data_IF_345327040958
#
_entry.id   IF_345327040958
#
_cell.length_a   1.000
_cell.length_b   1.000
_cell.length_c   1.000
_cell.angle_alpha   90.00
_cell.angle_beta   90.00
_cell.angle_gamma   90.00
#
_symmetry.space_group_name_H-M   'P 1'
#
loop_
_entity.id
_entity.type
_entity.pdbx_description
1 polymer ?
#
# COMPACT_ATOMS: atom_id res chain seq x y z
N UNK A 1 22.28 -1.09 0.40
CA UNK A 1 21.70 0.34 1.20
C UNK A 1 20.24 0.48 1.48
N UNK A 2 20.39 0.39 2.79
CA UNK A 2 19.17 0.55 3.51
C UNK A 2 18.36 1.71 3.87
N UNK A 3 16.97 1.40 4.11
CA UNK A 3 16.57 2.49 4.15
C UNK A 3 15.78 2.60 5.80
N UNK A 4 16.20 3.75 6.51
CA UNK A 4 15.95 3.76 8.21
C UNK A 4 15.24 5.04 8.44
N UNK A 5 13.69 4.72 9.51
CA UNK A 5 13.19 5.64 9.77
C UNK A 5 14.05 7.15 10.25
N UNK A 6 13.21 8.29 10.65
CA UNK A 6 12.33 8.17 10.26
C UNK A 6 11.64 8.16 8.50
N UNK A 7 10.84 7.96 8.37
CA UNK A 7 10.20 7.89 6.77
C UNK A 7 9.63 9.10 6.57
N UNK A 8 9.63 9.96 5.61
CA UNK A 8 9.02 11.18 5.17
C UNK A 8 7.76 10.39 4.62
N UNK A 9 6.26 11.43 4.52
CA UNK A 9 5.15 10.82 3.96
C UNK A 9 5.34 9.99 2.58
N UNK A 10 5.59 10.73 1.39
CA UNK A 10 6.01 10.30 0.46
C UNK A 10 6.91 8.97 -0.02
N UNK A 11 7.61 8.85 1.09
CA UNK A 11 8.38 7.33 1.61
C UNK A 11 7.64 6.52 2.21
N UNK A 12 6.84 6.71 2.79
CA UNK A 12 5.57 6.45 3.27
C UNK A 12 4.46 5.86 2.51
N UNK A 13 3.80 6.45 1.63
CA UNK A 13 2.94 6.41 0.53
C UNK A 13 3.56 5.03 -0.77
N UNK A 14 4.95 5.56 -1.31
CA UNK A 14 5.76 4.58 -2.08
C UNK A 14 6.26 2.77 -1.10
N UNK A 15 6.46 2.84 0.01
CA UNK A 15 6.20 1.88 0.90
C UNK A 15 5.38 1.11 0.96
N UNK A 16 4.13 1.93 1.28
CA UNK A 16 2.00 0.99 1.17
C UNK A 16 2.21 0.75 -0.40
N UNK A 17 2.39 1.03 -0.96
CA UNK A 17 2.11 1.30 -2.36
C UNK A 17 2.55 -0.71 -3.12
N UNK A 18 4.29 -0.45 -2.67
CA UNK A 18 5.08 -1.92 -2.55
C UNK A 18 4.62 -2.92 -1.88
N UNK A 19 4.01 -2.59 -0.92
CA UNK A 19 3.44 -3.51 0.32
C UNK A 19 2.18 -4.26 -0.05
N UNK A 20 1.42 -3.20 -1.13
CA UNK A 20 -0.09 -3.55 -1.40
C UNK A 20 0.06 -4.37 -2.61
N UNK A 21 1.35 -4.08 -3.17
CA UNK A 21 1.40 -4.97 -4.73
C UNK A 21 0.82 -3.81 -6.01
N UNK A 22 0.55 -3.02 -5.72
CA UNK A 22 -0.19 -1.72 -6.37
C UNK A 22 1.13 -0.50 -7.27
N UNK A 23 2.13 -1.49 -7.64
CA UNK A 23 3.16 -1.12 -8.26
C UNK A 23 3.09 -1.90 -9.81
N UNK A 24 4.15 -1.20 -10.24
CA UNK A 24 4.38 -1.61 -11.69
C UNK A 24 4.63 -3.39 -11.80
N UNK A 25 5.88 -3.47 -10.94
CA UNK A 25 6.89 -4.48 -10.99
C UNK A 25 6.42 -5.04 -9.36
N UNK A 26 5.38 -5.88 -8.75
CA UNK A 26 5.50 -6.11 -7.39
C UNK A 26 5.67 -7.40 -6.87
N UNK A 27 6.90 -6.64 -5.87
CA UNK A 27 7.89 -7.62 -4.93
C UNK A 27 6.84 -8.58 -3.61
N UNK A 28 7.31 -9.16 -2.93
CA UNK A 28 7.04 -10.06 -2.39
C UNK A 28 7.02 -8.82 -1.20
N UNK A 29 5.65 -8.67 -0.19
CA UNK A 29 5.84 -7.65 1.12
C UNK A 29 6.66 -7.87 1.90
N UNK A 30 7.01 -7.39 2.77
CA UNK A 30 7.44 -7.72 4.02
C UNK A 30 6.54 -7.83 4.78
N UNK A 31 6.65 -9.16 5.67
CA UNK A 31 5.92 -9.45 6.58
C UNK A 31 6.34 -9.50 7.80
N UNK A 32 5.64 -9.63 8.84
CA UNK A 32 5.37 -9.62 10.17
C UNK A 32 6.46 -11.01 10.55
N UNK A 33 7.71 -11.26 11.02
CA UNK A 33 8.28 -12.31 11.45
C UNK A 33 7.07 -12.91 12.45
N UNK A 34 6.81 -12.83 13.34
CA UNK A 34 5.65 -13.21 13.91
C UNK A 34 4.44 -14.16 13.54
N UNK A 35 4.39 -14.14 11.89
CA UNK A 35 3.34 -14.07 11.53
C UNK A 35 2.38 -15.41 11.65
N UNK A 36 3.41 -16.50 11.55
CA UNK A 36 3.26 -17.93 11.88
C UNK A 36 2.53 -18.52 13.23
N UNK A 37 2.22 -17.49 14.16
CA UNK A 37 1.81 -17.73 15.43
C UNK A 37 0.29 -18.35 15.25
N UNK A 38 -0.44 -17.70 13.79
CA UNK A 38 -1.78 -18.29 13.69
C UNK A 38 -3.08 -17.18 13.72
N UNK A 39 -2.30 -15.89 14.47
CA UNK A 39 -3.07 -14.80 14.54
C UNK A 39 -3.20 -13.55 14.29
N UNK A 40 -2.36 -13.39 12.90
CA UNK A 40 -1.89 -12.38 12.47
C UNK A 40 -2.75 -12.49 10.75
N UNK A 41 -3.29 -11.38 10.25
CA UNK A 41 -4.69 -11.17 9.06
C UNK A 41 -3.71 -11.32 8.40
N UNK A 42 -4.69 -11.80 7.10
CA UNK A 42 -4.42 -11.81 5.81
C UNK A 42 -5.19 -10.72 5.31
N UNK A 43 -4.15 -9.52 4.95
CA UNK A 43 -4.16 -8.34 3.86
C UNK A 43 -3.57 -8.23 3.10
N UNK A 44 -4.02 -7.78 1.97
CA UNK A 44 -3.12 -7.41 0.27
C UNK A 44 -2.23 -8.47 0.04
N UNK A 45 -2.84 -9.79 -0.15
CA UNK A 45 -2.73 -10.95 -0.21
C UNK A 45 -1.76 -11.59 0.51
N UNK A 46 -1.34 -10.88 1.79
CA UNK A 46 -0.31 -11.90 2.75
C UNK A 46 -0.48 -12.18 3.98
N UNK A 47 -0.06 -12.62 4.24
CA UNK A 47 -0.21 -12.47 6.35
C UNK A 47 0.77 -12.10 6.83
N UNK A 48 0.13 -10.98 7.46
CA UNK A 48 1.14 -10.31 8.19
C UNK A 48 1.85 -9.01 7.76
N UNK A 49 1.26 -9.06 6.52
CA UNK A 49 1.80 -7.59 5.91
C UNK A 49 2.13 -6.32 6.73
N UNK A 50 3.46 -6.23 6.75
CA UNK A 50 3.54 -4.98 7.48
C UNK A 50 3.05 -3.69 6.90
N UNK A 51 2.50 -2.50 7.57
CA UNK A 51 2.47 -0.89 7.31
C UNK A 51 3.70 -0.49 7.20
N UNK A 52 3.50 0.44 6.04
CA UNK A 52 4.65 2.07 6.51
C UNK A 52 4.20 3.11 7.30
N UNK A 53 4.75 3.09 8.27
CA UNK A 53 4.77 4.54 8.92
C UNK A 53 6.12 5.71 9.29
N UNK A 54 5.89 6.35 9.47
CA UNK A 54 7.17 7.39 10.41
C UNK A 54 7.84 6.90 11.12
N UNK A 55 7.58 6.03 11.96
CA UNK A 55 8.70 5.12 12.61
C UNK A 55 8.94 4.25 12.44
N UNK A 56 8.36 3.35 11.03
CA UNK A 56 9.05 2.30 10.30
C UNK A 56 8.19 1.80 9.64
N UNK A 57 8.15 0.26 9.30
CA UNK A 57 7.45 -0.67 9.07
C UNK A 57 6.45 -1.41 10.23
N UNK A 58 4.98 -1.33 10.54
CA UNK A 58 4.20 -1.76 11.54
C UNK A 58 3.55 -2.65 11.42
N UNK A 59 3.84 -3.72 11.99
CA UNK A 59 2.24 -4.73 12.19
C UNK A 59 1.17 -4.32 12.50
N UNK A 60 0.22 -4.73 11.60
CA UNK A 60 -1.63 -4.34 12.06
C UNK A 60 -1.59 -5.02 13.54
N UNK A 61 -1.66 -6.21 13.42
CA UNK A 61 -1.63 -7.58 14.38
C UNK A 61 -1.19 -7.41 15.75
N UNK A 62 0.03 -7.33 15.57
CA UNK A 62 0.73 -7.44 17.34
C UNK A 62 1.41 -6.02 17.51
N UNK A 63 1.83 -5.55 16.71
CA UNK A 63 2.12 -3.85 16.91
C UNK A 63 3.86 -4.12 16.70
N UNK A 64 4.17 -5.12 16.36
CA UNK A 64 5.62 -5.34 15.92
C UNK A 64 6.26 -3.79 15.00
N UNK A 65 7.51 -3.50 15.03
CA UNK A 65 7.99 -2.62 14.50
C UNK A 65 9.18 -2.83 14.04
N UNK A 66 9.76 -2.60 12.58
CA UNK A 66 11.00 -2.86 12.05
C UNK A 66 11.20 -1.48 11.48
N UNK A 67 12.55 -0.77 11.94
CA UNK A 67 12.68 0.76 11.60
C UNK A 67 13.45 0.84 10.36
N UNK A 68 13.90 -0.15 9.60
CA UNK A 68 14.30 -0.42 8.66
C UNK A 68 14.22 -1.16 7.43
N UNK A 69 14.26 -1.48 6.45
CA UNK A 69 13.91 -1.98 4.83
C UNK A 69 15.45 -1.98 4.06
N UNK A 70 15.09 -3.02 3.00
CA UNK A 70 16.25 -2.96 1.61
C UNK A 70 15.88 -2.14 1.08
N UNK A 71 16.59 -0.92 0.65
CA UNK A 71 16.20 0.24 -0.48
C UNK A 71 15.77 -0.28 -2.28
N UNK A 72 16.42 -2.04 -1.82
CA UNK A 72 16.25 -2.57 -3.17
C UNK A 72 14.60 -2.82 -3.78
N UNK A 73 13.72 -2.84 -2.20
CA UNK A 73 12.36 -3.14 -2.58
C UNK A 73 11.86 -2.04 -3.36
N UNK A 74 11.98 -0.73 -3.14
CA UNK A 74 11.69 0.47 -3.81
C UNK A 74 11.89 0.45 -5.46
N UNK A 75 12.87 0.06 -5.93
CA UNK A 75 13.78 0.22 -6.91
C UNK A 75 13.39 -0.70 -7.47
N UNK A 76 12.93 -2.41 -7.26
CA UNK A 76 12.24 -2.79 -8.06
C UNK A 76 10.86 -2.97 -8.37
N UNK A 77 10.04 -2.22 -7.34
CA UNK A 77 8.61 -1.78 -7.42
C UNK A 77 8.23 -0.56 -8.73
N UNK A 78 9.39 -0.31 -9.03
CA UNK A 78 9.46 1.27 -9.80
C UNK A 78 9.90 0.79 -11.40
N UNK A 79 10.30 -0.16 -11.36
CA UNK A 79 10.63 -1.01 -12.78
C UNK A 79 9.63 -1.50 -13.84
N UNK A 80 9.48 -0.71 -14.65
CA UNK A 80 8.75 -0.92 -16.08
C UNK A 80 8.73 -2.15 -16.42
N UNK A 81 7.34 -3.29 -16.48
CA UNK A 81 7.13 -4.25 -16.93
C UNK A 81 7.16 -4.72 -18.12
N UNK A 82 7.06 -5.66 -18.95
CA UNK A 82 6.61 -6.02 -20.32
C UNK A 82 5.23 -5.72 -20.79
N UNK A 83 4.92 -5.70 -20.12
CA UNK A 83 2.84 -5.55 -20.12
C UNK A 83 2.43 -4.44 -20.82
N UNK A 84 1.54 -4.46 -21.53
CA UNK A 84 0.50 -3.04 -21.89
C UNK A 84 0.03 -2.23 -20.94
N UNK A 85 0.46 -1.23 -20.95
CA UNK A 85 0.06 0.38 -20.36
C UNK A 85 -1.77 -0.50 -19.34
N UNK A 86 -2.66 -0.55 -20.07
CA UNK A 86 -3.78 -0.91 -19.80
C UNK A 86 -4.20 -2.27 -19.43
N UNK A 87 -3.32 -3.69 -19.80
CA UNK A 87 -3.48 -4.53 -18.67
C UNK A 87 -2.50 -4.41 -17.52
N UNK A 88 -2.05 -3.39 -17.31
CA UNK A 88 -0.58 -3.15 -15.98
C UNK A 88 -2.23 -2.21 -15.41
N UNK A 89 -2.81 -1.58 -16.00
CA UNK A 89 -3.48 -0.36 -15.27
C UNK A 89 -4.88 -1.48 -14.53
N UNK A 90 -5.36 -2.30 -15.32
CA UNK A 90 -6.35 -3.61 -14.77
C UNK A 90 -5.99 -3.76 -13.76
N UNK A 91 -4.66 -4.63 -13.80
CA UNK A 91 -4.04 -5.64 -12.62
C UNK A 91 -3.65 -4.61 -10.92
N UNK A 92 -3.62 -3.13 -11.31
CA UNK A 92 -3.15 -2.32 -10.35
C UNK A 92 -4.29 -2.03 -9.44
N UNK A 93 -5.36 -1.78 -10.49
CA UNK A 93 -6.74 -1.53 -9.87
C UNK A 93 -7.77 -2.47 -8.89
N UNK A 94 -7.49 -3.71 -9.72
CA UNK A 94 -7.87 -4.77 -8.97
C UNK A 94 -6.89 -5.42 -7.71
N UNK A 95 -6.08 -5.14 -7.58
CA UNK A 95 -5.20 -5.72 -6.17
C UNK A 95 -5.27 -3.92 -5.70
N UNK A 96 -5.74 -3.18 -6.08
CA UNK A 96 -5.86 -2.21 -4.99
C UNK A 96 -7.16 -1.98 -4.11
N UNK A 97 -8.11 -2.88 -5.25
CA UNK A 97 -9.55 -2.74 -4.28
C UNK A 97 -9.68 -3.90 -3.54
N UNK A 98 -8.75 -4.76 -3.74
CA UNK A 98 -8.70 -5.84 -3.17
C UNK A 98 -8.09 -5.63 -1.76
N UNK A 99 -6.70 -5.22 -2.00
CA UNK A 99 -5.61 -4.31 -0.63
C UNK A 99 -6.52 -3.59 -0.15
N UNK A 100 -7.60 -2.73 -0.09
CA UNK A 100 -8.21 -2.18 -0.01
C UNK A 100 -9.43 -2.08 1.03
N UNK A 101 -9.94 -3.09 0.90
CA UNK A 101 -11.12 -3.77 1.16
C UNK A 101 -10.63 -4.87 2.59
N UNK A 102 -9.13 -5.20 2.68
CA UNK A 102 -8.70 -6.26 3.33
C UNK A 102 -8.42 -5.45 4.31
N UNK A 103 -7.24 -4.53 4.37
CA UNK A 103 -7.10 -3.32 5.30
C UNK A 103 -8.47 -2.11 5.87
N UNK A 104 -9.22 -2.17 5.35
CA UNK A 104 -10.24 -1.70 6.16
C UNK A 104 -11.18 -2.58 6.83
N UNK A 105 -11.24 -3.27 6.78
CA UNK A 105 -11.81 -4.75 7.48
C UNK A 105 -10.62 -4.77 9.10
N UNK A 106 -9.30 -4.76 8.77
CA UNK A 106 -8.81 -4.70 9.54
C UNK A 106 -8.62 -3.14 10.66
N UNK A 107 -9.10 -2.44 9.90
CA UNK A 107 -9.21 -0.89 10.64
C UNK A 107 -10.51 -1.00 11.48
N UNK A 108 -11.75 -1.29 10.75
CA UNK A 108 -13.03 -1.90 11.25
C UNK A 108 -12.93 -2.50 12.52
N UNK A 109 -11.90 -3.73 12.36
CA UNK A 109 -11.71 -4.66 13.41
C UNK A 109 -11.03 -3.71 14.57
N UNK A 110 -10.32 -2.96 14.65
CA UNK A 110 -9.15 -1.95 15.61
C UNK A 110 -7.70 -1.54 15.81
N UNK A 111 -7.61 -2.47 14.31
CA UNK A 111 -6.30 -2.79 13.92
C UNK A 111 -5.96 -1.55 13.25
N UNK A 112 -5.87 -0.26 13.98
CA UNK A 112 -5.84 1.66 13.46
C UNK A 112 -4.53 1.46 13.10
N UNK A 113 -3.04 0.64 13.21
CA UNK A 113 -2.10 0.70 12.88
C UNK A 113 -2.24 0.05 10.93
N UNK A 114 -3.35 -0.18 10.74
CA UNK A 114 -3.35 -0.67 9.21
C UNK A 114 -3.83 0.72 8.33
N UNK A 115 -4.46 2.15 9.25
CA UNK A 115 -4.83 3.05 8.17
C UNK A 115 -4.19 3.85 7.38
N UNK A 116 -3.11 4.25 7.55
CA UNK A 116 -1.87 4.52 6.40
C UNK A 116 -2.05 4.06 5.33
N UNK A 117 -2.05 2.42 5.11
CA UNK A 117 -2.25 1.69 3.98
C UNK A 117 -3.80 2.00 3.04
N UNK A 118 -4.96 2.09 4.01
CA UNK A 118 -5.93 2.65 3.68
C UNK A 118 -5.86 3.89 2.65
N UNK A 119 -5.10 4.66 3.51
CA UNK A 119 -5.35 6.49 3.02
C UNK A 119 -4.63 6.03 1.92
N UNK A 120 -3.04 5.68 1.76
CA UNK A 120 -2.63 5.02 0.69
C UNK A 120 -3.36 4.55 -0.74
N UNK A 121 -4.09 3.86 -0.37
CA UNK A 121 -5.08 2.97 -1.68
C UNK A 121 -6.12 3.54 -2.04
N UNK A 122 -6.84 4.63 -0.71
CA UNK A 122 -7.58 5.85 -1.27
C UNK A 122 -7.37 6.83 -2.43
N UNK A 123 -5.93 7.30 -1.55
CA UNK A 123 -5.64 8.77 -2.48
C UNK A 123 -5.52 7.57 -3.72
N UNK A 124 -4.61 6.42 -4.19
CA UNK A 124 -4.67 5.98 -5.29
C UNK A 124 -5.95 6.13 -6.58
N UNK A 125 -6.96 6.01 -6.14
CA UNK A 125 -8.48 5.93 -6.91
C UNK A 125 -8.85 7.37 -7.61
N UNK A 126 -8.64 7.04 -8.97
CA UNK A 126 -8.93 8.06 -10.38
C UNK A 126 -10.37 9.47 -9.59
N UNK A 127 -9.49 10.28 -9.05
CA UNK A 127 -10.47 11.52 -8.59
C UNK A 127 -11.31 11.10 -9.60
N UNK A 128 -13.06 11.13 -8.98
CA UNK A 128 -13.94 11.17 -9.97
C UNK A 128 -14.22 12.74 -10.02
N UNK A 129 -14.19 12.77 -10.66
CA UNK A 129 -14.57 14.91 -11.40
C UNK A 129 -16.04 14.23 -11.25
N UNK A 130 -16.56 15.02 -9.90
CA UNK A 130 -17.80 15.15 -9.75
C UNK A 130 -18.07 16.02 -10.85
N UNK A 131 -19.14 16.15 -11.52
CA UNK A 131 -19.81 16.87 -12.41
C UNK A 131 -19.81 18.55 -12.83
N UNK A 132 -19.35 18.74 -11.64
CA UNK A 132 -19.16 20.34 -11.54
C UNK A 132 -18.48 21.15 -12.10
N UNK A 133 -17.06 20.72 -12.51
CA UNK A 133 -16.30 20.96 -13.19
C UNK A 133 -15.99 21.09 -14.65
N UNK A 134 -17.06 19.96 -15.14
CA UNK A 134 -17.61 20.36 -16.51
C UNK A 134 -18.53 20.93 -17.04
N UNK A 135 -19.61 21.49 -15.88
CA UNK A 135 -20.02 23.10 -15.76
C UNK A 135 -19.41 24.12 -16.41
N UNK A 136 -18.32 24.55 -15.40
CA UNK A 136 -17.40 25.82 -15.89
C UNK A 136 -16.60 25.76 -17.26
N UNK A 137 -16.84 24.63 -17.78
CA UNK A 137 -15.59 24.47 -18.80
C UNK A 137 -16.42 24.80 -20.27
N UNK A 138 -17.85 25.10 -20.38
CA UNK A 138 -18.46 25.11 -20.91
C UNK A 138 -19.68 26.64 -21.35
N UNK A 139 -18.79 27.30 -19.79
CA UNK A 139 -19.55 28.30 -19.84
C UNK A 139 -18.56 29.43 -19.80
N UNK A 140 -17.56 29.40 -20.52
CA UNK A 140 -16.05 30.21 -20.96
C UNK A 140 -16.02 29.97 -22.19
#
# INVERSE_FOLDING_TARGET
>A
MWLTAPFDPATVDRINRAQAGVVADPVHPLTCPHARDGRHALAGGYVGTLVAHRQGLVCPTCGHVQSWLPAAVLRQAERAGDVSAAAQAMRIERTRQSALDDFRRLVRGGQLSAQPMVDTLEAMAPRVSTGADAELALAA
#
